data_IF_144315186368
#
_entry.id   IF_144315186368
#
_cell.length_a   1.000
_cell.length_b   1.000
_cell.length_c   1.000
_cell.angle_alpha   90.00
_cell.angle_beta   90.00
_cell.angle_gamma   90.00
#
_symmetry.space_group_name_H-M   'P 1'
#
loop_
_entity.id
_entity.type
_entity.pdbx_description
1 polymer ?
#
# COMPACT_ATOMS: atom_id res chain seq x y z
N UNK A 1 12.97 -9.66 -6.79
CA UNK A 1 12.58 -11.07 -7.21
C UNK A 1 11.53 -12.20 -7.39
N UNK A 2 11.59 -12.49 -8.13
CA UNK A 2 9.80 -13.80 -8.40
C UNK A 2 10.14 -14.72 -7.55
N UNK A 3 9.10 -15.08 -6.96
CA UNK A 3 8.75 -16.13 -5.86
C UNK A 3 8.50 -17.23 -6.66
N UNK A 4 9.02 -18.28 -6.32
CA UNK A 4 8.44 -19.83 -7.23
C UNK A 4 7.07 -20.03 -6.75
N UNK A 5 6.66 -20.78 -7.86
CA UNK A 5 5.00 -21.26 -7.46
C UNK A 5 4.53 -21.74 -6.16
N UNK A 6 5.65 -22.63 -5.51
CA UNK A 6 4.69 -23.14 -4.36
C UNK A 6 5.16 -21.63 -3.19
N UNK A 7 6.11 -21.17 -2.76
CA UNK A 7 6.29 -20.22 -2.25
C UNK A 7 5.36 -19.15 -2.22
N UNK A 8 4.99 -18.63 -3.47
CA UNK A 8 3.78 -17.79 -3.82
C UNK A 8 2.78 -18.36 -3.30
N UNK A 9 2.44 -19.70 -3.79
CA UNK A 9 1.02 -20.11 -3.41
C UNK A 9 1.19 -20.06 -1.34
N UNK A 10 1.91 -20.91 -0.70
CA UNK A 10 2.35 -20.47 0.73
C UNK A 10 2.09 -18.70 1.31
N UNK A 11 2.61 -18.31 0.72
CA UNK A 11 2.26 -16.35 0.93
C UNK A 11 1.21 -16.18 0.88
N UNK A 12 0.48 -16.32 -0.70
CA UNK A 12 -0.81 -15.95 -1.22
C UNK A 12 -2.04 -16.62 0.19
N UNK A 13 -1.59 -17.65 0.80
CA UNK A 13 -2.68 -18.25 1.65
C UNK A 13 -2.49 -17.80 3.21
N UNK A 14 -1.23 -17.45 3.61
CA UNK A 14 -1.03 -17.16 4.62
C UNK A 14 -1.72 -15.38 4.54
N UNK A 15 -1.64 -14.78 3.44
CA UNK A 15 -2.07 -13.33 3.34
C UNK A 15 -3.78 -13.20 3.70
N UNK A 16 -4.62 -14.29 2.91
CA UNK A 16 -5.85 -14.67 2.74
C UNK A 16 -6.56 -15.04 4.59
N UNK A 17 -5.35 -15.60 5.20
CA UNK A 17 -5.42 -16.26 6.48
C UNK A 17 -5.70 -14.70 7.24
N UNK A 18 -4.61 -14.03 6.60
CA UNK A 18 -4.43 -12.92 7.79
C UNK A 18 -5.76 -11.77 7.77
N UNK A 19 -6.04 -11.64 6.43
CA UNK A 19 -6.91 -10.67 5.80
C UNK A 19 -8.54 -10.89 6.41
N UNK A 20 -8.70 -11.89 6.57
CA UNK A 20 -9.98 -12.53 7.58
C UNK A 20 -9.91 -12.18 8.84
N UNK A 21 -8.40 -12.97 9.49
CA UNK A 21 -8.63 -12.06 10.92
C UNK A 21 -8.49 -10.51 11.10
N UNK A 22 -7.88 -9.96 9.81
CA UNK A 22 -7.72 -8.57 10.38
C UNK A 22 -9.51 -7.97 10.05
N UNK A 23 -10.22 -8.65 9.43
CA UNK A 23 -11.57 -8.19 9.37
C UNK A 23 -12.52 -8.54 9.91
N UNK A 24 -12.32 -9.92 11.07
CA UNK A 24 -12.83 -9.87 12.12
C UNK A 24 -12.58 -8.94 13.32
N UNK A 25 -11.50 -8.32 12.94
CA UNK A 25 -10.47 -7.27 14.00
C UNK A 25 -11.53 -5.89 13.92
N UNK A 26 -11.39 -5.63 12.82
CA UNK A 26 -11.79 -4.62 11.95
C UNK A 26 -13.35 -4.23 12.17
N UNK A 27 -13.92 -5.16 11.60
CA UNK A 27 -15.44 -4.85 10.89
C UNK A 27 -15.82 -5.15 9.63
N UNK A 28 -14.42 -5.04 8.72
CA UNK A 28 -14.60 -5.07 7.46
C UNK A 28 -13.58 -5.46 6.82
N UNK A 29 -13.50 -5.82 5.55
CA UNK A 29 -11.65 -6.85 4.92
C UNK A 29 -10.94 -4.91 4.81
N UNK A 30 -9.74 -5.76 4.56
CA UNK A 30 -8.83 -4.49 4.60
C UNK A 30 -8.95 -3.46 3.26
N UNK A 31 -8.55 -2.77 3.22
CA UNK A 31 -9.06 -1.36 2.31
C UNK A 31 -7.83 -0.88 1.43
N UNK A 32 -7.26 -0.86 0.08
CA UNK A 32 -6.50 -0.42 -0.29
C UNK A 32 -6.67 0.60 -1.39
N UNK A 33 -6.37 2.15 -1.86
CA UNK A 33 -6.27 2.46 -2.83
C UNK A 33 -4.90 2.73 -3.75
N UNK A 34 -5.02 2.04 -4.90
CA UNK A 34 -3.84 2.11 -5.64
C UNK A 34 -4.03 3.30 -6.08
N UNK A 35 -2.59 4.30 -6.28
CA UNK A 35 -2.60 5.20 -6.49
C UNK A 35 -1.23 5.84 -7.53
N UNK A 36 -0.93 6.61 -8.41
CA UNK A 36 0.11 7.07 -9.16
C UNK A 36 -0.34 8.46 -9.30
N UNK A 37 0.88 9.47 -8.94
CA UNK A 37 0.95 10.72 -8.66
C UNK A 37 2.16 11.33 -10.02
N UNK A 38 2.47 10.74 -10.69
CA UNK A 38 3.34 10.94 -11.67
C UNK A 38 2.98 10.76 -13.24
N UNK A 39 3.71 11.01 -14.11
CA UNK A 39 3.07 10.73 -15.79
C UNK A 39 2.39 9.25 -15.56
N UNK A 40 1.41 9.08 -16.71
CA UNK A 40 0.70 8.36 -16.25
C UNK A 40 1.54 7.64 -17.63
N UNK A 41 2.76 6.88 -17.15
CA UNK A 41 3.26 5.61 -17.95
C UNK A 41 3.03 4.44 -18.02
N UNK A 42 2.96 3.81 -19.43
CA UNK A 42 2.58 2.61 -19.29
C UNK A 42 3.61 1.47 -18.34
N UNK A 43 4.55 1.77 -18.38
CA UNK A 43 5.38 0.77 -17.14
C UNK A 43 4.80 1.22 -15.72
N UNK A 44 4.21 2.42 -15.31
CA UNK A 44 3.14 2.39 -13.97
C UNK A 44 2.27 1.60 -14.34
N UNK A 45 1.21 1.97 -15.11
CA UNK A 45 -0.14 0.79 -15.29
C UNK A 45 0.16 -0.31 -14.92
N UNK A 46 1.34 -1.16 -15.45
CA UNK A 46 1.16 -2.59 -15.73
C UNK A 46 1.84 -2.61 -14.22
N UNK A 47 2.57 -2.12 -13.74
CA UNK A 47 2.66 -2.16 -12.13
C UNK A 47 1.44 -1.96 -11.12
N UNK A 48 0.74 -1.16 -11.57
CA UNK A 48 -0.34 -0.85 -10.80
C UNK A 48 -1.23 -1.80 -10.87
N UNK A 49 -1.41 -2.44 -12.23
CA UNK A 49 -2.39 -3.69 -12.23
C UNK A 49 -1.80 -4.67 -11.72
N UNK A 50 -0.53 -5.28 -11.44
CA UNK A 50 0.14 -6.48 -11.44
C UNK A 50 -0.05 -6.17 -9.36
N UNK A 51 -0.05 -4.98 -9.08
CA UNK A 51 -0.25 -4.96 -7.52
C UNK A 51 -1.89 -5.21 -6.89
N UNK A 52 -2.52 -4.28 -7.99
CA UNK A 52 -4.10 -4.83 -7.88
C UNK A 52 -4.96 -6.29 -8.06
N UNK A 53 -4.05 -6.66 -8.63
CA UNK A 53 -4.59 -8.24 -8.61
C UNK A 53 -3.92 -9.06 -7.71
N UNK A 54 -2.50 -8.88 -7.22
CA UNK A 54 -1.80 -9.65 -5.96
C UNK A 54 -2.91 -9.39 -4.69
N UNK A 55 -3.36 -7.99 -4.65
CA UNK A 55 -3.90 -7.61 -3.29
C UNK A 55 -4.89 -8.22 -3.32
N UNK A 56 -5.86 -8.15 -4.53
CA UNK A 56 -7.23 -8.62 -4.87
C UNK A 56 -7.11 -10.01 -4.33
N UNK A 57 -6.13 -10.74 -4.76
CA UNK A 57 -6.42 -12.57 -4.44
C UNK A 57 -6.18 -12.52 -2.86
N UNK A 58 -5.63 -11.70 -2.29
CA UNK A 58 -5.17 -11.73 -1.25
C UNK A 58 -6.07 -11.44 -0.21
N UNK A 59 -7.35 -10.72 -0.14
CA UNK A 59 -8.67 -10.88 0.49
C UNK A 59 -8.30 -9.10 0.44
N UNK A 60 -7.88 -8.62 -0.22
CA UNK A 60 -8.26 -6.91 -0.13
C UNK A 60 -9.43 -6.22 -0.61
N UNK A 61 -9.71 -5.24 -0.51
CA UNK A 61 -10.63 -4.47 -1.03
C UNK A 61 -10.10 -3.52 -1.85
N UNK A 62 -10.20 -3.40 -3.14
CA UNK A 62 -9.16 -2.82 -4.32
C UNK A 62 -9.60 -1.89 -4.59
N UNK A 63 -9.17 -0.15 -4.35
CA UNK A 63 -9.74 0.80 -5.08
C UNK A 63 -8.41 1.41 -6.26
N UNK A 64 -8.71 1.41 -7.64
CA UNK A 64 -7.71 2.03 -8.52
C UNK A 64 -8.37 3.65 -9.02
N UNK A 65 -7.43 4.12 -8.55
CA UNK A 65 -6.96 5.54 -8.78
C UNK A 65 -6.54 6.23 -9.82
N UNK A 66 -7.20 7.01 -10.98
CA UNK A 66 -5.97 7.41 -12.16
C UNK A 66 -4.93 8.51 -11.35
N UNK A 67 -3.64 8.83 -12.41
CA UNK A 67 -2.58 9.66 -12.27
C UNK A 67 -3.20 10.90 -11.30
N UNK A 68 -2.88 11.66 -10.14
CA UNK A 68 -3.62 12.58 -9.57
C UNK A 68 -2.69 13.10 -9.08
N UNK A 69 -2.50 14.39 -8.51
CA UNK A 69 -1.76 15.31 -7.25
C UNK A 69 -2.18 14.74 -5.81
N UNK A 70 -1.06 15.15 -5.12
CA UNK A 70 -1.04 14.31 -3.63
C UNK A 70 -2.11 14.91 -2.88
N UNK A 71 -2.94 15.92 -2.86
CA UNK A 71 -4.32 16.18 -2.35
C UNK A 71 -5.55 15.88 -2.85
N UNK A 72 -5.15 15.60 -4.18
CA UNK A 72 -6.67 14.79 -4.67
C UNK A 72 -7.02 13.38 -3.89
N UNK A 73 -5.30 12.56 -4.29
CA UNK A 73 -4.78 11.34 -3.90
C UNK A 73 -5.86 11.22 -2.83
N UNK A 74 -5.08 12.05 -1.43
CA UNK A 74 -5.86 12.00 -0.15
C UNK A 74 -7.12 12.01 0.24
N UNK A 75 -7.68 13.06 -0.56
CA UNK A 75 -9.19 13.04 -0.49
C UNK A 75 -9.88 11.60 -0.88
N UNK A 76 -9.70 11.46 -1.92
CA UNK A 76 -10.22 10.14 -2.37
C UNK A 76 -9.37 8.59 -1.47
N UNK A 77 -8.43 9.15 -0.74
CA UNK A 77 -7.85 7.99 0.17
C UNK A 77 -9.36 8.13 1.47
N UNK A 78 -9.59 9.45 1.89
CA UNK A 78 -10.52 9.65 3.38
C UNK A 78 -11.88 9.29 2.45
N UNK A 79 -12.47 9.84 1.73
CA UNK A 79 -13.64 10.40 1.06
C UNK A 79 -13.72 7.96 1.18
N UNK A 80 -13.14 7.34 0.52
CA UNK A 80 -13.44 5.98 0.77
C UNK A 80 -13.36 5.16 1.55
N UNK A 81 -12.61 5.64 2.66
CA UNK A 81 -11.89 5.30 3.87
C UNK A 81 -11.40 4.17 4.21
N UNK A 82 -10.24 4.25 3.22
CA UNK A 82 -9.08 2.86 3.13
C UNK A 82 -8.10 2.78 4.08
N UNK A 83 -7.92 1.89 4.75
CA UNK A 83 -6.46 1.16 5.29
C UNK A 83 -5.25 1.77 4.90
N UNK A 84 -4.86 1.69 3.82
CA UNK A 84 -3.88 1.99 2.90
C UNK A 84 -3.72 2.46 1.75
N UNK A 85 -2.91 3.63 1.31
CA UNK A 85 -1.96 3.87 0.24
C UNK A 85 -1.26 2.99 -0.37
N UNK A 86 -1.98 2.62 -1.31
CA UNK A 86 -0.18 1.99 -1.91
C UNK A 86 0.01 2.73 -3.40
N UNK A 87 1.45 3.63 -3.14
CA UNK A 87 1.71 4.23 -4.37
C UNK A 87 2.69 3.56 -5.31
N UNK A 88 2.23 2.87 -6.17
CA UNK A 88 3.43 2.49 -7.52
C UNK A 88 4.09 3.40 -8.04
N UNK A 89 5.01 3.56 -8.24
CA UNK A 89 5.55 4.26 -9.37
C UNK A 89 6.98 3.73 -10.00
N UNK A 90 7.52 4.11 -11.21
CA UNK A 90 8.63 3.94 -11.77
C UNK A 90 9.47 5.45 -11.84
N UNK A 91 8.66 6.24 -11.49
CA UNK A 91 9.54 7.61 -11.51
C UNK A 91 9.86 8.26 -10.76
N UNK A 92 11.06 9.25 -11.01
CA UNK A 92 12.03 9.85 -10.26
C UNK A 92 11.40 10.16 -8.33
N UNK A 93 10.18 11.37 -8.82
CA UNK A 93 9.31 12.17 -7.67
C UNK A 93 9.06 11.30 -6.39
N UNK A 94 9.43 10.30 -6.39
CA UNK A 94 8.25 9.12 -5.43
C UNK A 94 8.50 9.48 -4.18
N UNK A 95 9.60 9.72 -3.40
CA UNK A 95 9.53 10.41 -2.67
C UNK A 95 8.89 11.34 -2.27
N UNK A 96 9.28 12.30 -2.91
CA UNK A 96 8.74 13.98 -2.63
C UNK A 96 6.95 13.49 -2.99
N UNK A 97 6.66 13.08 -3.48
CA UNK A 97 5.37 12.93 -3.52
C UNK A 97 4.77 12.24 -2.59
N UNK A 98 5.47 11.09 -2.24
CA UNK A 98 4.87 10.33 -0.91
C UNK A 98 4.91 10.83 0.43
N UNK A 99 5.88 11.57 0.70
CA UNK A 99 5.86 12.84 1.98
C UNK A 99 5.02 13.60 1.40
N UNK A 100 4.75 14.43 0.55
CA UNK A 100 3.31 14.95 0.29
C UNK A 100 1.78 14.74 0.44
N UNK A 101 2.19 13.82 0.39
CA UNK A 101 0.18 12.80 0.41
C UNK A 101 0.64 12.51 1.96
N UNK A 102 1.11 12.23 3.03
CA UNK A 102 1.68 11.81 3.81
C UNK A 102 0.96 13.22 5.11
N UNK A 103 1.33 14.43 4.09
CA UNK A 103 0.79 15.98 4.53
C UNK A 103 -0.32 16.10 4.60
N UNK A 104 -0.70 15.26 3.45
CA UNK A 104 -2.02 15.89 2.64
C UNK A 104 -2.82 15.36 3.35
N UNK A 105 -2.88 13.72 3.79
CA UNK A 105 -3.80 13.13 4.62
C UNK A 105 -4.07 13.53 6.16
N UNK A 106 -2.97 14.01 6.63
CA UNK A 106 -2.93 14.15 7.94
C UNK A 106 -3.69 15.55 8.01
N UNK A 107 -3.70 16.98 7.02
CA UNK A 107 -4.64 17.85 6.94
C UNK A 107 -6.16 17.70 7.07
N UNK A 108 -6.65 16.40 6.29
CA UNK A 108 -7.63 15.80 6.17
C UNK A 108 -7.72 15.25 7.67
N UNK A 109 -6.96 14.87 8.28
CA UNK A 109 -7.49 14.59 9.59
C UNK A 109 -7.41 12.88 9.60
N UNK A 110 -6.55 12.03 8.35
CA UNK A 110 -6.55 11.34 8.45
C UNK A 110 -5.08 10.36 7.93
N UNK A 111 -4.45 10.89 9.33
CA UNK A 111 -3.07 10.59 9.91
C UNK A 111 -3.15 8.81 9.58
N UNK A 112 -4.24 8.36 10.64
CA UNK A 112 -4.53 6.94 10.63
C UNK A 112 -4.48 6.09 9.16
N UNK A 113 -4.16 6.77 7.46
CA UNK A 113 -4.48 6.00 6.49
C UNK A 113 -2.77 5.43 6.68
N UNK A 114 -2.41 4.42 6.09
CA UNK A 114 -1.05 4.22 6.13
C UNK A 114 -0.61 4.42 4.53
N UNK A 115 0.85 4.49 4.18
CA UNK A 115 1.04 4.32 2.44
C UNK A 115 2.18 3.43 2.67
N UNK A 116 1.92 2.41 1.85
CA UNK A 116 2.96 1.74 1.41
C UNK A 116 3.49 2.12 -0.11
N UNK A 117 4.88 2.17 -0.67
CA UNK A 117 5.33 2.57 -1.67
C UNK A 117 6.48 1.86 -2.21
N UNK A 118 6.20 1.26 -3.46
CA UNK A 118 7.06 0.19 -4.32
C UNK A 118 7.98 1.02 -4.72
N UNK A 119 8.72 0.08 -5.61
CA UNK A 119 10.05 0.81 -6.22
C UNK A 119 10.94 1.74 -5.59
N UNK A 120 11.17 1.43 -4.50
CA UNK A 120 11.95 2.46 -3.53
C UNK A 120 13.48 2.02 -3.40
N UNK A 121 14.31 2.71 -3.78
CA UNK A 121 15.90 2.49 -4.26
C UNK A 121 16.40 2.61 -2.46
N UNK A 122 16.87 1.89 -2.14
CA UNK A 122 17.46 1.34 -0.72
C UNK A 122 18.02 2.80 -0.05
N UNK A 123 18.35 3.77 -0.76
CA UNK A 123 19.16 5.64 -0.24
C UNK A 123 17.81 6.22 0.03
N UNK A 124 17.00 5.60 -0.66
CA UNK A 124 15.38 6.51 -0.49
C UNK A 124 14.81 5.92 0.73
N UNK A 125 14.94 4.52 1.34
CA UNK A 125 14.09 3.89 2.26
C UNK A 125 14.40 4.75 3.93
N UNK A 126 15.45 5.30 4.64
CA UNK A 126 15.18 5.87 5.73
C UNK A 126 14.84 7.14 5.61
N UNK A 127 14.52 8.22 4.24
CA UNK A 127 13.94 9.20 4.43
C UNK A 127 12.56 8.96 4.69
N UNK A 128 12.27 8.46 3.79
CA UNK A 128 10.70 7.72 3.73
C UNK A 128 10.23 7.09 5.28
N UNK A 129 11.03 6.43 5.84
CA UNK A 129 10.53 6.18 7.25
C UNK A 129 11.09 7.33 8.31
N UNK A 130 11.74 8.27 8.30
CA UNK A 130 11.58 9.36 9.03
C UNK A 130 10.46 10.36 8.95
N UNK A 131 9.12 10.00 7.75
CA UNK A 131 8.37 10.42 7.24
C UNK A 131 7.05 9.84 7.95
N UNK A 132 7.47 8.61 8.66
CA UNK A 132 6.60 7.62 8.84
C UNK A 132 5.97 6.58 8.25
N UNK A 133 6.53 6.73 6.78
CA UNK A 133 6.36 5.57 5.78
C UNK A 133 7.38 4.45 6.07
N UNK A 134 5.79 3.15 6.65
CA UNK A 134 6.75 2.30 7.12
C UNK A 134 7.29 1.10 6.18
N UNK A 135 6.15 1.55 5.25
CA UNK A 135 6.33 0.31 3.84
C UNK A 135 6.84 0.59 2.62
N UNK A 136 8.45 0.70 2.41
CA UNK A 136 9.32 1.05 1.70
C UNK A 136 9.97 -0.14 0.64
N UNK A 137 9.03 -0.78 -0.42
CA UNK A 137 9.33 -2.08 -0.97
C UNK A 137 10.47 -1.96 -2.03
N UNK A 138 11.30 -2.49 -2.39
CA UNK A 138 12.35 -2.36 -2.90
C UNK A 138 12.04 -2.76 -4.52
N UNK A 139 12.85 -2.30 -5.15
CA UNK A 139 12.50 -2.34 -6.87
C UNK A 139 12.33 -4.46 -7.02
N UNK A 140 11.06 -4.47 -8.02
CA UNK A 140 10.67 -5.89 -8.03
C UNK A 140 10.62 -6.92 -6.94
N UNK A 141 10.33 -5.87 -5.93
CA UNK A 141 9.77 -6.79 -4.69
C UNK A 141 8.20 -7.76 -5.14
N UNK A 142 8.39 -8.91 -4.17
CA UNK A 142 7.00 -9.62 -4.90
C UNK A 142 5.60 -9.03 -4.12
N UNK A 143 4.54 -8.13 -4.69
CA UNK A 143 3.54 -8.31 -4.46
C UNK A 143 2.54 -8.85 -3.41
N UNK A 144 2.85 -9.97 -3.53
CA UNK A 144 1.93 -10.88 -2.54
C UNK A 144 2.69 -10.84 -0.99
N UNK A 145 3.87 -10.41 -1.34
CA UNK A 145 4.38 -10.50 0.30
C UNK A 145 4.89 -9.50 0.42
N UNK A 146 4.10 -7.93 -0.89
CA UNK A 146 4.19 -6.72 0.25
C UNK A 146 2.55 -6.82 0.72
N UNK A 147 1.71 -7.31 -0.11
CA UNK A 147 0.80 -7.65 0.71
C UNK A 147 0.37 -8.00 2.12
N UNK A 148 1.63 -9.33 2.31
CA UNK A 148 1.27 -9.95 3.66
C UNK A 148 1.61 -8.87 4.83
N UNK A 149 3.28 -8.40 4.45
CA UNK A 149 3.78 -7.51 5.49
C UNK A 149 2.39 -6.21 5.87
N UNK A 150 1.98 -5.81 4.89
CA UNK A 150 0.92 -4.56 5.12
C UNK A 150 0.02 -4.66 6.09
N UNK A 151 -0.75 -6.67 5.78
CA UNK A 151 -1.80 -6.67 6.85
C UNK A 151 -1.07 -6.66 8.31
N UNK A 152 0.18 -7.80 8.59
CA UNK A 152 0.79 -7.61 9.67
C UNK A 152 0.82 -6.46 10.69
N UNK A 153 1.43 -5.68 9.38
CA UNK A 153 1.25 -4.23 10.27
C UNK A 153 -0.13 -3.24 10.71
N UNK A 154 -1.52 -4.14 10.28
CA UNK A 154 -3.14 -3.74 9.93
C UNK A 154 -2.89 -4.07 11.39
N UNK A 155 -2.72 -5.53 11.54
CA UNK A 155 -3.34 -6.60 12.64
C UNK A 155 -2.27 -6.32 14.08
N UNK A 156 -1.54 -5.67 13.81
CA UNK A 156 -0.45 -5.50 15.09
C UNK A 156 -0.96 -4.02 15.73
N UNK A 157 -1.43 -3.10 14.56
CA UNK A 157 -1.81 -1.85 15.37
C UNK A 157 -3.41 -2.26 16.03
N UNK A 158 -4.27 -3.09 14.90
CA UNK A 158 -5.61 -3.37 16.09
C UNK A 158 -5.57 -3.93 17.04
N UNK A 159 -4.47 -4.80 17.61
CA UNK A 159 -4.50 -5.37 18.70
C UNK A 159 -4.11 -4.46 19.74
N UNK A 160 -2.81 -3.89 19.07
CA UNK A 160 -2.33 -2.74 20.08
C UNK A 160 -3.45 -1.84 20.54
N UNK A 161 -4.45 -0.88 19.70
CA UNK A 161 -5.55 -0.62 20.34
C UNK A 161 -6.21 -1.26 21.19
N UNK A 162 -6.50 -2.57 21.21
CA UNK A 162 -7.76 -3.33 22.41
C UNK A 162 -7.12 -3.73 23.26
N UNK A 163 -5.68 -3.07 23.49
CA UNK A 163 -4.86 -3.28 25.39
C UNK A 163 -5.14 -2.05 25.54
#
# INVERSE_FOLDING_TARGET
>A
MALDPKTKETVREEALRLSKEFAELDGRRPRVLLIEMENDLESDREERKLAANALADSGWDVDVSPSQQPEDAAKGAADNDVHFVFYTTTGDARGKNAVALSRALALYGRDDILIAVHQVPPEEKESLFRYGILCAFPKDYDYLQASLTMLRILIAREKQEME
#
